data_IF_515917005445
#
_entry.id   IF_515917005445
#
_cell.length_a   1.000
_cell.length_b   1.000
_cell.length_c   1.000
_cell.angle_alpha   90.00
_cell.angle_beta   90.00
_cell.angle_gamma   90.00
#
_symmetry.space_group_name_H-M   'P 1'
#
loop_
_entity.id
_entity.type
_entity.pdbx_description
1 polymer ?
#
# COMPACT_ATOMS: atom_id res chain seq x y z
N UNK A 1 -35.69 -8.93 -1.69
CA UNK A 1 -34.17 -8.68 -1.24
C UNK A 1 -33.64 -7.58 -2.34
N UNK A 2 -33.07 -6.52 -2.36
CA UNK A 2 -32.28 -5.99 -3.31
C UNK A 2 -30.88 -6.65 -3.40
N UNK A 3 -30.95 -6.84 -4.61
CA UNK A 3 -29.41 -7.74 -5.02
C UNK A 3 -28.26 -6.97 -4.80
N UNK A 4 -27.10 -7.20 -4.46
CA UNK A 4 -25.73 -6.48 -4.28
C UNK A 4 -25.47 -6.25 -5.69
N UNK A 5 -25.96 -6.89 -6.53
CA UNK A 5 -25.71 -6.58 -7.95
C UNK A 5 -25.87 -5.14 -8.87
N UNK A 6 -27.13 -5.05 -8.20
CA UNK A 6 -27.69 -3.89 -8.45
C UNK A 6 -27.50 -2.43 -8.05
N UNK A 7 -26.14 -2.35 -6.95
CA UNK A 7 -25.85 -1.44 -6.25
C UNK A 7 -24.94 -0.75 -7.50
N UNK A 8 -25.23 0.47 -7.47
CA UNK A 8 -24.29 1.58 -9.13
C UNK A 8 -23.06 1.49 -7.94
N UNK A 9 -21.88 0.96 -9.20
CA UNK A 9 -20.52 1.19 -8.95
C UNK A 9 -19.20 2.19 -9.92
N UNK A 10 -20.35 3.29 -9.58
CA UNK A 10 -19.94 4.77 -9.97
C UNK A 10 -19.16 5.27 -8.23
N UNK A 11 -18.72 6.71 -8.48
CA UNK A 11 -18.08 7.19 -7.52
C UNK A 11 -19.09 8.51 -7.43
N UNK A 12 -19.05 8.89 -6.01
CA UNK A 12 -19.70 10.43 -5.77
C UNK A 12 -18.82 11.12 -5.11
N UNK A 13 -18.90 12.80 -5.23
CA UNK A 13 -18.11 13.69 -4.45
C UNK A 13 -19.10 14.21 -3.47
N UNK A 14 -19.15 14.00 -2.55
CA UNK A 14 -20.14 14.52 -0.90
C UNK A 14 -19.34 15.74 -0.36
N UNK A 15 -20.58 17.15 -0.63
CA UNK A 15 -19.67 18.25 -0.37
C UNK A 15 -20.45 18.29 0.75
N UNK A 16 -20.04 18.52 2.41
CA UNK A 16 -20.95 18.80 3.34
C UNK A 16 -20.47 20.12 3.59
N UNK A 17 -21.53 21.33 3.01
CA UNK A 17 -21.12 22.31 3.20
C UNK A 17 -21.63 22.99 5.04
N UNK A 18 -22.49 22.27 5.38
CA UNK A 18 -22.99 22.38 6.98
C UNK A 18 -21.82 22.14 8.16
N UNK A 19 -20.73 21.57 7.25
CA UNK A 19 -19.84 21.12 7.92
C UNK A 19 -18.77 22.33 8.62
N UNK A 20 -18.56 22.74 9.74
CA UNK A 20 -17.58 24.20 10.19
C UNK A 20 -16.24 24.19 9.19
N UNK A 21 -15.80 23.24 8.48
CA UNK A 21 -14.85 23.21 8.16
C UNK A 21 -14.76 22.87 6.57
N UNK A 22 -14.25 23.03 5.17
CA UNK A 22 -14.62 22.41 4.18
C UNK A 22 -14.27 20.76 4.18
N UNK A 23 -15.29 20.21 3.81
CA UNK A 23 -15.41 18.83 3.77
C UNK A 23 -15.86 18.36 2.36
N UNK A 24 -14.86 17.41 1.75
CA UNK A 24 -16.07 16.06 0.78
C UNK A 24 -15.26 14.77 1.15
N UNK A 25 -16.73 14.44 0.73
CA UNK A 25 -16.52 12.91 0.87
C UNK A 25 -16.17 12.30 -0.35
N UNK A 26 -15.31 11.33 -0.30
CA UNK A 26 -14.75 10.62 -1.55
C UNK A 26 -15.79 9.13 -1.47
N UNK A 27 -17.11 8.73 -2.65
CA UNK A 27 -17.81 7.78 -2.06
C UNK A 27 -17.64 6.52 -3.33
N UNK A 28 -16.99 5.35 -3.34
CA UNK A 28 -17.38 4.87 -3.87
C UNK A 28 -15.56 4.61 -4.89
N UNK A 29 -15.72 4.58 -6.10
CA UNK A 29 -14.96 4.27 -7.09
C UNK A 29 -14.37 2.65 -6.89
N UNK A 30 -13.51 2.57 -8.22
CA UNK A 30 -12.21 1.23 -8.31
C UNK A 30 -11.33 1.44 -8.61
N UNK A 31 -10.03 0.61 -8.37
CA UNK A 31 -8.90 0.39 -8.53
C UNK A 31 -8.83 0.80 -10.15
N UNK A 32 -9.34 0.33 -11.02
CA UNK A 32 -9.10 1.06 -12.59
C UNK A 32 -9.78 2.02 -13.00
N UNK A 33 -10.22 2.58 -12.17
CA UNK A 33 -10.64 4.24 -12.23
C UNK A 33 -10.00 5.69 -11.58
N UNK A 34 -9.23 4.98 -10.36
CA UNK A 34 -8.60 5.50 -9.60
C UNK A 34 -7.92 6.70 -9.66
N UNK A 35 -7.37 6.51 -10.81
CA UNK A 35 -6.51 7.80 -11.16
C UNK A 35 -7.28 9.42 -11.78
N UNK A 36 -8.25 8.69 -12.20
CA UNK A 36 -9.04 9.70 -13.18
C UNK A 36 -10.14 9.88 -12.31
N UNK A 37 -10.79 9.60 -10.76
CA UNK A 37 -11.30 9.31 -9.88
C UNK A 37 -10.33 10.64 -9.20
N UNK A 38 -9.63 10.15 -8.81
CA UNK A 38 -8.25 11.39 -8.05
C UNK A 38 -8.02 12.79 -8.86
N UNK A 39 -8.01 12.77 -10.61
CA UNK A 39 -8.26 13.74 -10.96
C UNK A 39 -9.29 14.64 -10.93
N UNK A 40 -10.58 14.22 -10.93
CA UNK A 40 -11.52 14.56 -11.22
C UNK A 40 -12.18 15.70 -9.77
N UNK A 41 -11.53 14.55 -8.24
CA UNK A 41 -11.19 15.14 -6.93
C UNK A 41 -10.67 16.51 -6.60
N UNK A 42 -9.55 16.31 -7.30
CA UNK A 42 -8.44 17.22 -7.04
C UNK A 42 -8.94 18.53 -7.63
N UNK A 43 -9.41 18.16 -9.10
CA UNK A 43 -9.93 19.30 -9.77
C UNK A 43 -10.79 20.16 -8.87
N UNK A 44 -12.37 19.15 -8.74
CA UNK A 44 -13.10 20.09 -7.86
C UNK A 44 -12.58 20.65 -6.43
N UNK A 45 -11.88 20.09 -5.73
CA UNK A 45 -11.31 20.79 -4.42
C UNK A 45 -10.58 22.14 -4.88
N UNK A 46 -9.37 21.94 -5.80
CA UNK A 46 -9.08 22.82 -6.36
C UNK A 46 -10.01 24.43 -6.54
N UNK A 47 -10.85 24.18 -7.48
CA UNK A 47 -11.92 25.13 -8.23
C UNK A 47 -12.59 26.04 -6.56
N UNK A 48 -12.88 24.88 -5.71
CA UNK A 48 -13.66 25.36 -4.66
C UNK A 48 -12.33 26.34 -3.34
N UNK A 49 -11.09 26.15 -3.73
CA UNK A 49 -9.95 26.97 -2.86
C UNK A 49 -9.49 27.95 -3.87
N UNK A 50 -10.33 28.33 -4.83
CA UNK A 50 -10.23 29.48 -5.83
C UNK A 50 -9.16 29.34 -6.93
N UNK A 51 -8.66 28.08 -7.36
CA UNK A 51 -7.77 27.92 -8.40
C UNK A 51 -8.69 28.09 -9.62
N UNK A 52 -7.91 28.68 -10.25
CA UNK A 52 -8.49 28.75 -12.11
C UNK A 52 -8.36 27.33 -12.91
N UNK A 53 -9.44 26.65 -13.19
CA UNK A 53 -9.39 25.33 -14.21
C UNK A 53 -8.44 25.07 -15.31
N UNK A 54 -8.01 26.83 -15.97
CA UNK A 54 -6.76 26.18 -16.25
C UNK A 54 -5.55 26.14 -16.32
N UNK A 55 -5.12 26.20 -14.23
CA UNK A 55 -3.84 26.12 -13.96
C UNK A 55 -3.91 24.47 -13.43
N UNK A 56 -5.00 23.55 -13.61
CA UNK A 56 -5.06 22.32 -13.01
C UNK A 56 -4.30 21.35 -13.84
N UNK A 57 -3.47 21.18 -13.53
CA UNK A 57 -2.98 19.91 -14.03
C UNK A 57 -3.05 18.67 -13.49
N UNK A 58 -3.36 17.46 -15.25
CA UNK A 58 -3.23 16.41 -15.18
C UNK A 58 -2.41 15.35 -15.12
N UNK A 59 -2.50 14.14 -14.22
CA UNK A 59 -2.02 13.16 -13.63
C UNK A 59 -1.29 11.94 -15.16
N UNK A 60 -2.36 11.95 -15.91
CA UNK A 60 -2.08 11.04 -17.19
C UNK A 60 -0.36 10.56 -17.75
N UNK A 61 0.15 11.79 -17.73
CA UNK A 61 1.60 11.53 -17.78
C UNK A 61 2.42 11.41 -16.98
N UNK A 62 2.04 11.38 -15.92
CA UNK A 62 2.80 11.22 -14.42
C UNK A 62 2.94 9.79 -14.49
N UNK A 63 4.76 9.49 -14.46
CA UNK A 63 4.82 8.80 -13.74
C UNK A 63 5.13 8.42 -12.36
N UNK A 64 4.82 6.76 -11.90
CA UNK A 64 4.72 6.49 -10.59
C UNK A 64 6.06 6.03 -10.30
N UNK A 65 6.64 6.51 -9.04
CA UNK A 65 8.08 5.70 -8.26
C UNK A 65 8.11 3.99 -9.03
N UNK A 66 9.20 3.53 -9.23
CA UNK A 66 9.36 2.20 -10.40
C UNK A 66 8.44 2.01 -11.70
N UNK A 67 7.50 2.82 -12.17
CA UNK A 67 7.30 2.88 -13.23
C UNK A 67 8.57 3.07 -14.33
N UNK A 68 9.92 3.90 -14.00
CA UNK A 68 10.49 4.08 -14.92
C UNK A 68 11.27 2.78 -14.99
N UNK A 69 10.90 2.09 -16.40
CA UNK A 69 12.16 0.75 -16.76
C UNK A 69 13.60 1.79 -16.77
N UNK A 70 14.71 1.37 -15.62
CA UNK A 70 15.86 1.39 -15.82
C UNK A 70 16.29 0.46 -16.55
N UNK A 71 16.82 1.20 -17.68
CA UNK A 71 17.95 -0.10 -18.77
C UNK A 71 18.62 -1.05 -17.75
N UNK A 72 18.84 -2.20 -18.24
CA UNK A 72 19.47 -3.54 -17.56
C UNK A 72 20.18 -3.12 -16.68
N UNK A 73 19.49 -3.38 -15.19
CA UNK A 73 20.44 -3.63 -14.14
C UNK A 73 21.37 -4.97 -14.25
N UNK A 74 22.57 -5.26 -13.91
CA UNK A 74 23.35 -6.25 -14.34
C UNK A 74 23.17 -6.93 -13.36
N UNK A 75 23.30 -8.48 -13.66
CA UNK A 75 23.03 -9.55 -12.85
C UNK A 75 24.57 -10.43 -11.86
N UNK A 76 24.85 -9.18 -11.09
CA UNK A 76 25.44 -9.92 -10.04
C UNK A 76 24.79 -10.08 -8.15
N UNK A 77 25.24 -11.63 -8.24
CA UNK A 77 25.04 -12.16 -6.99
C UNK A 77 23.64 -12.07 -6.29
N UNK A 78 22.94 -12.96 -6.73
CA UNK A 78 21.33 -13.31 -6.24
C UNK A 78 21.24 -13.41 -4.94
N UNK A 79 21.69 -13.76 -3.96
CA UNK A 79 20.93 -13.95 -2.36
C UNK A 79 21.28 -12.09 -1.79
N UNK A 80 22.41 -11.36 -1.98
CA UNK A 80 22.83 -10.71 -1.31
C UNK A 80 21.63 -9.49 -1.89
N UNK A 81 21.09 -9.48 -2.74
CA UNK A 81 20.46 -8.25 -3.24
C UNK A 81 19.18 -8.77 -2.84
N UNK A 82 18.58 -9.52 -2.86
CA UNK A 82 17.03 -9.60 -2.15
C UNK A 82 17.52 -9.60 -0.86
N UNK A 83 18.14 -9.84 -0.04
CA UNK A 83 18.73 -8.95 1.33
C UNK A 83 18.05 -7.35 1.02
N UNK A 84 18.96 -6.76 0.34
CA UNK A 84 19.33 -5.66 -0.05
C UNK A 84 18.09 -4.72 -0.57
N UNK A 85 17.16 -5.50 -1.36
CA UNK A 85 16.16 -4.85 -1.97
C UNK A 85 15.06 -4.88 -0.74
N UNK A 86 14.75 -6.18 0.12
CA UNK A 86 13.99 -5.90 1.37
C UNK A 86 14.44 -4.86 2.09
N UNK A 87 15.48 -4.79 2.41
CA UNK A 87 15.84 -3.01 3.39
C UNK A 87 15.43 -2.09 2.41
N UNK A 88 15.60 -2.08 1.55
CA UNK A 88 15.26 -0.74 1.16
C UNK A 88 13.85 -0.33 0.51
N UNK A 89 12.94 -1.80 0.28
CA UNK A 89 11.41 -1.41 1.26
C UNK A 89 10.73 -1.33 2.15
N UNK A 90 11.91 -1.87 3.24
CA UNK A 90 12.03 -1.30 4.76
C UNK A 90 11.91 0.32 4.87
N UNK A 91 12.43 0.57 4.27
CA UNK A 91 13.08 2.55 4.45
C UNK A 91 12.61 3.03 3.55
N UNK A 92 11.91 2.76 2.15
CA UNK A 92 11.65 3.46 1.44
C UNK A 92 10.14 3.09 1.09
N UNK A 93 9.57 2.10 1.92
CA UNK A 93 8.14 1.87 1.47
C UNK A 93 7.14 1.70 2.72
N UNK A 94 7.62 3.15 4.02
CA UNK A 94 6.91 2.85 5.21
C UNK A 94 5.97 1.02 6.05
N UNK A 95 7.03 0.29 6.02
CA UNK A 95 6.96 -0.92 6.63
C UNK A 95 7.49 -0.58 8.04
N UNK A 96 6.31 -0.62 8.79
CA UNK A 96 6.48 -0.13 10.52
C UNK A 96 5.94 -1.40 11.05
N UNK A 97 5.27 -2.57 10.28
CA UNK A 97 4.88 -3.72 10.93
C UNK A 97 5.65 -5.13 9.91
N UNK A 98 6.01 -6.37 10.48
CA UNK A 98 5.93 -7.95 9.95
C UNK A 98 4.95 -8.34 8.74
N UNK A 99 3.91 -7.90 9.28
CA UNK A 99 2.75 -7.57 8.52
C UNK A 99 2.23 -6.57 7.11
N UNK A 100 3.01 -5.62 7.20
CA UNK A 100 3.05 -4.26 5.92
C UNK A 100 4.24 -5.21 5.40
N UNK A 101 5.16 -5.79 5.70
CA UNK A 101 5.99 -6.35 4.56
C UNK A 101 5.60 -8.02 4.13
N UNK A 102 5.19 -8.92 4.54
CA UNK A 102 4.49 -9.58 4.44
C UNK A 102 3.53 -9.81 3.54
N UNK A 103 2.80 -9.05 3.76
CA UNK A 103 0.97 -9.22 3.36
C UNK A 103 0.89 -8.22 2.04
N UNK A 104 1.86 -6.58 2.00
CA UNK A 104 1.61 -5.90 1.52
C UNK A 104 2.41 -5.15 0.08
N UNK A 105 3.87 -6.08 0.36
CA UNK A 105 4.66 -5.20 0.28
C UNK A 105 5.74 -6.56 -0.75
N UNK A 106 5.86 -7.87 -0.15
CA UNK A 106 6.44 -9.13 -0.75
C UNK A 106 5.21 -10.02 -0.75
N UNK A 107 4.08 -10.08 -0.25
CA UNK A 107 2.96 -10.82 -1.21
C UNK A 107 3.36 -12.30 -0.71
N UNK A 108 3.98 -12.51 0.40
CA UNK A 108 4.32 -13.97 0.58
C UNK A 108 2.92 -14.78 1.25
N UNK A 109 2.36 -14.01 1.95
CA UNK A 109 0.73 -15.06 1.79
C UNK A 109 0.18 -15.81 0.66
N UNK A 110 1.20 -15.61 -0.35
CA UNK A 110 0.61 -16.74 -1.35
C UNK A 110 1.79 -17.51 -1.98
N UNK A 111 2.91 -17.37 -1.28
CA UNK A 111 4.03 -18.24 -1.09
C UNK A 111 3.81 -19.11 -0.19
N UNK A 112 3.77 -20.76 -1.12
CA UNK A 112 3.69 -21.74 -0.25
C UNK A 112 4.51 -22.37 0.31
N UNK A 113 5.84 -21.73 0.67
CA UNK A 113 6.87 -22.26 1.24
C UNK A 113 7.31 -21.02 2.62
N UNK A 114 6.08 -19.83 2.52
CA UNK A 114 5.93 -19.23 3.94
C UNK A 114 5.98 -19.71 4.98
N UNK A 115 7.20 -19.63 5.57
CA UNK A 115 7.07 -20.70 7.19
C UNK A 115 7.60 -19.56 8.11
N UNK A 116 7.85 -20.11 9.58
CA UNK A 116 8.12 -19.23 10.46
C UNK A 116 9.76 -18.59 10.35
N UNK A 117 10.59 -19.45 10.39
CA UNK A 117 12.01 -19.21 9.96
C UNK A 117 12.09 -18.08 8.90
N UNK A 118 11.28 -18.07 8.06
CA UNK A 118 11.29 -16.61 7.12
C UNK A 118 10.83 -15.65 7.85
N UNK A 119 9.18 -15.37 8.38
CA UNK A 119 9.17 -14.83 9.39
C UNK A 119 10.13 -14.17 10.51
N UNK A 120 10.89 -15.06 11.25
CA UNK A 120 11.70 -14.32 12.49
C UNK A 120 13.31 -13.51 11.22
N UNK A 121 12.97 -14.16 10.29
CA UNK A 121 14.55 -13.43 9.22
C UNK A 121 14.15 -12.07 9.06
N UNK A 122 12.81 -11.89 8.57
CA UNK A 122 12.02 -10.84 8.12
C UNK A 122 11.64 -9.60 9.37
N UNK A 123 11.60 -10.03 10.40
CA UNK A 123 11.60 -9.32 11.55
C UNK A 123 12.79 -9.12 12.48
N UNK A 124 14.23 -9.90 12.49
CA UNK A 124 15.31 -9.54 12.17
C UNK A 124 15.88 -8.10 11.49
N UNK A 125 15.28 -8.62 10.12
CA UNK A 125 15.85 -7.73 9.12
C UNK A 125 14.88 -6.02 9.67
N UNK A 126 13.71 -6.15 10.12
CA UNK A 126 13.00 -4.73 10.46
C UNK A 126 13.88 -4.63 11.49
N UNK A 127 14.15 -5.28 12.42
CA UNK A 127 14.93 -4.91 13.92
C UNK A 127 16.40 -4.46 13.20
N UNK A 128 17.03 -4.45 12.65
CA UNK A 128 18.34 -3.96 11.85
C UNK A 128 18.36 -2.36 11.25
N UNK A 129 16.97 -2.46 10.76
CA UNK A 129 16.64 -1.25 9.94
C UNK A 129 15.80 -0.19 10.90
N UNK A 130 15.90 -0.72 12.19
CA UNK A 130 15.15 0.52 13.23
C UNK A 130 13.63 0.66 13.41
N UNK A 131 13.11 -0.21 12.83
CA UNK A 131 11.14 -0.42 13.01
C UNK A 131 11.04 -1.21 14.20
N UNK A 132 11.46 -2.49 14.82
CA UNK A 132 11.32 -3.10 15.58
C UNK A 132 12.60 -3.01 17.17
N UNK A 133 12.31 -3.30 18.05
CA UNK A 133 13.31 -3.55 18.93
C UNK A 133 13.35 -4.77 18.95
N UNK A 134 14.61 -5.46 19.60
CA UNK A 134 15.15 -6.96 19.66
C UNK A 134 14.13 -7.74 21.05
N UNK A 135 13.70 -7.42 21.25
CA UNK A 135 12.75 -7.96 22.55
C UNK A 135 11.22 -8.02 22.18
N UNK A 136 11.04 -7.19 20.50
CA UNK A 136 9.57 -7.46 20.39
C UNK A 136 9.36 -8.18 19.15
N UNK A 137 10.95 -8.82 18.25
CA UNK A 137 10.84 -10.22 17.41
C UNK A 137 9.43 -11.19 17.82
N UNK A 138 10.01 -11.65 18.38
CA UNK A 138 9.21 -13.08 18.83
C UNK A 138 7.66 -12.53 18.73
N UNK A 139 6.77 -11.45 19.85
CA UNK A 139 5.85 -11.18 19.24
C UNK A 139 5.33 -10.56 18.11
N UNK A 140 5.93 -9.87 17.50
CA UNK A 140 5.79 -9.74 15.77
C UNK A 140 5.77 -11.09 15.16
N UNK A 141 6.37 -12.12 15.08
CA UNK A 141 6.43 -12.64 14.33
C UNK A 141 5.17 -14.25 14.81
N UNK A 142 4.57 -13.76 16.02
CA UNK A 142 3.36 -14.62 16.57
C UNK A 142 2.01 -13.90 16.14
N UNK A 143 1.89 -12.42 16.34
CA UNK A 143 1.30 -11.36 15.81
C UNK A 143 0.87 -11.83 14.44
N UNK A 144 1.89 -11.83 13.52
CA UNK A 144 2.17 -11.68 11.79
C UNK A 144 1.68 -13.66 11.61
N UNK A 145 2.38 -14.11 12.21
CA UNK A 145 1.46 -15.69 12.19
C UNK A 145 -0.11 -15.91 12.54
N UNK A 146 -0.13 -15.42 13.44
CA UNK A 146 -1.69 -15.87 14.15
C UNK A 146 -2.42 -14.79 13.41
N UNK A 147 -2.24 -13.96 12.63
CA UNK A 147 -3.25 -13.09 11.42
C UNK A 147 -3.34 -13.68 10.66
N UNK A 148 -1.76 -14.56 9.67
CA UNK A 148 -2.02 -15.27 9.03
C UNK A 148 -2.94 -16.11 8.63
N UNK A 149 -3.12 -17.03 10.31
CA UNK A 149 -4.13 -18.60 10.62
C UNK A 149 -5.08 -17.64 10.20
N UNK A 150 -5.76 -16.71 11.14
CA UNK A 150 -6.94 -16.56 11.30
C UNK A 150 -8.04 -15.56 10.11
N UNK A 151 -6.98 -14.79 9.27
CA UNK A 151 -7.47 -14.50 7.97
C UNK A 151 -7.81 -14.80 6.71
N UNK A 152 -6.09 -15.55 6.87
CA UNK A 152 -5.75 -16.32 5.62
C UNK A 152 -5.43 -18.16 5.72
N UNK A 153 -5.66 -18.35 6.80
CA UNK A 153 -6.01 -20.16 7.13
C UNK A 153 -4.69 -20.55 6.51
N UNK A 154 -4.10 -19.58 6.83
CA UNK A 154 -2.29 -20.33 6.87
C UNK A 154 -1.53 -20.90 7.67
N UNK A 155 -0.60 -22.14 7.94
CA UNK A 155 -0.52 -22.69 8.94
C UNK A 155 1.00 -22.57 8.68
N UNK A 156 1.63 -21.98 9.55
CA UNK A 156 3.01 -21.42 9.85
C UNK A 156 3.56 -21.76 11.19
#
# INVERSE_FOLDING_TARGET
AQSTAAITRRHQLVWNDASPIPLVSLVGGKLTTCRSLAEETAGAVLVRLGESAADIRNSRARVIPGGVLEKERQRDGELGRWKEAIRRIIREEWVTTLGDLVERRLMLLYDPQLDRLMLEGLAVMLQQEGKLALEEIGTAVDECAGRLRAHFGLRI
#
